data_IF_643945397763
#
_entry.id   IF_643945397763
#
_cell.length_a   1.000
_cell.length_b   1.000
_cell.length_c   1.000
_cell.angle_alpha   90.00
_cell.angle_beta   90.00
_cell.angle_gamma   90.00
#
_symmetry.space_group_name_H-M   'P 1'
#
loop_
_entity.id
_entity.type
_entity.pdbx_description
1 polymer ?
#
# COMPACT_ATOMS: atom_id res chain seq x y z
N UNK A 1 -14.82 8.16 7.61
CA UNK A 1 -13.26 8.87 7.90
C UNK A 1 -13.90 9.48 9.00
N UNK A 2 -13.15 9.11 10.52
CA UNK A 2 -12.62 10.13 11.61
C UNK A 2 -11.63 11.13 11.26
N UNK A 3 -11.74 11.70 11.85
CA UNK A 3 -10.48 13.02 12.28
C UNK A 3 -8.93 12.41 12.52
N UNK A 4 -8.72 11.14 12.88
CA UNK A 4 -7.52 10.43 13.25
C UNK A 4 -7.86 9.82 11.38
N UNK A 5 -8.32 9.50 11.37
CA UNK A 5 -8.14 8.39 9.44
C UNK A 5 -7.64 9.41 8.80
N UNK A 6 -7.99 10.64 8.93
CA UNK A 6 -7.23 11.59 7.70
C UNK A 6 -6.28 11.81 8.14
N UNK A 7 -5.83 12.19 9.09
CA UNK A 7 -4.71 12.38 9.80
C UNK A 7 -3.49 11.23 9.84
N UNK A 8 -3.77 9.90 9.43
CA UNK A 8 -2.99 8.97 9.31
C UNK A 8 -2.91 8.93 7.79
N UNK A 9 -4.30 8.82 6.87
CA UNK A 9 -4.37 8.48 5.48
C UNK A 9 -3.45 9.80 5.09
N UNK A 10 -2.95 10.75 5.26
CA UNK A 10 -2.17 12.49 4.96
C UNK A 10 -1.10 11.50 5.00
N UNK A 11 -0.13 10.71 6.67
CA UNK A 11 0.69 10.63 6.61
C UNK A 11 1.43 9.46 5.65
N UNK A 12 0.28 8.48 5.99
CA UNK A 12 1.02 7.51 5.10
C UNK A 12 0.88 7.10 3.66
N UNK A 13 0.61 7.97 2.72
CA UNK A 13 0.21 8.72 1.78
C UNK A 13 1.66 9.03 0.82
N UNK A 14 2.05 9.84 2.17
CA UNK A 14 3.90 10.49 2.05
C UNK A 14 4.75 9.71 1.62
N UNK A 15 4.40 8.81 2.60
CA UNK A 15 5.20 7.06 3.07
C UNK A 15 5.05 6.16 1.59
N UNK A 16 3.51 5.87 1.18
CA UNK A 16 3.91 4.86 0.47
C UNK A 16 4.02 5.37 -1.02
N UNK A 17 3.82 6.75 -1.46
CA UNK A 17 4.93 7.28 -2.46
C UNK A 17 5.85 7.16 -2.80
N UNK A 18 6.82 7.69 -2.00
CA UNK A 18 8.23 7.65 -1.71
C UNK A 18 8.47 5.53 -2.07
N UNK A 19 7.45 4.55 -1.58
CA UNK A 19 7.91 3.23 -1.34
C UNK A 19 7.26 2.66 -2.85
N UNK A 20 6.09 3.02 -3.54
CA UNK A 20 5.82 3.00 -4.85
C UNK A 20 6.83 3.67 -6.04
N UNK A 21 7.71 2.88 -6.42
CA UNK A 21 9.03 3.40 -7.68
C UNK A 21 8.03 3.34 -8.93
N UNK A 22 6.64 3.00 -9.06
CA UNK A 22 6.60 2.86 -10.66
C UNK A 22 6.12 4.27 -10.68
N UNK A 23 6.57 4.70 -12.43
CA UNK A 23 6.11 6.15 -13.06
C UNK A 23 5.04 5.54 -13.73
N UNK A 24 3.72 6.79 -14.03
CA UNK A 24 2.81 6.77 -14.56
C UNK A 24 3.21 7.59 -15.83
N UNK A 25 2.77 7.66 -16.75
CA UNK A 25 2.57 8.58 -18.40
C UNK A 25 2.24 9.29 -18.30
N UNK A 26 2.38 10.62 -18.42
CA UNK A 26 1.56 11.89 -18.22
C UNK A 26 0.28 12.18 -18.74
N UNK A 27 0.11 11.45 -19.60
CA UNK A 27 -0.77 11.11 -21.09
C UNK A 27 -1.86 9.95 -20.31
N UNK A 28 -1.99 9.60 -19.33
CA UNK A 28 -3.08 8.35 -19.20
C UNK A 28 -3.94 9.00 -18.65
N UNK A 29 -5.63 8.39 -18.22
CA UNK A 29 -6.26 8.78 -17.86
C UNK A 29 -6.27 9.19 -15.81
N UNK A 30 -5.54 8.53 -15.26
CA UNK A 30 -5.04 8.42 -13.86
C UNK A 30 -3.97 8.59 -13.51
N UNK A 31 -3.37 9.40 -12.75
CA UNK A 31 -1.95 9.89 -12.14
C UNK A 31 -1.60 9.02 -11.40
N UNK A 32 -0.18 9.30 -10.65
CA UNK A 32 0.14 8.29 -9.39
C UNK A 32 -0.49 8.33 -8.32
N UNK A 33 -1.39 9.85 -8.22
CA UNK A 33 -1.82 10.08 -7.42
C UNK A 33 -3.22 9.36 -7.04
N UNK A 34 -3.91 8.91 -7.94
CA UNK A 34 -5.34 8.64 -8.09
C UNK A 34 -5.20 7.32 -7.84
N UNK A 35 -3.63 6.12 -8.32
CA UNK A 35 -3.51 4.79 -7.54
C UNK A 35 -3.41 5.01 -6.60
N UNK A 36 -2.58 5.68 -5.61
CA UNK A 36 -2.38 6.12 -4.43
C UNK A 36 -3.68 6.40 -3.65
N UNK A 37 -4.36 7.04 -4.35
CA UNK A 37 -5.70 7.25 -3.54
C UNK A 37 -6.37 5.76 -3.27
N UNK A 38 -6.92 5.44 -4.44
CA UNK A 38 -7.44 3.80 -4.18
C UNK A 38 -6.79 3.06 -3.47
N UNK A 39 -5.23 2.30 -3.76
CA UNK A 39 -4.74 1.41 -2.70
C UNK A 39 -5.17 2.19 -1.30
N UNK A 40 -4.81 3.13 -0.75
CA UNK A 40 -4.93 3.50 0.50
C UNK A 40 -6.68 3.66 0.95
N UNK A 41 -7.39 4.34 0.52
CA UNK A 41 -8.65 3.62 0.57
C UNK A 41 -9.03 2.42 0.49
N UNK A 42 -8.48 1.54 -0.07
CA UNK A 42 -9.13 0.07 0.02
C UNK A 42 -8.52 -0.10 1.22
N UNK A 43 -6.89 -0.42 1.68
CA UNK A 43 -6.55 -0.36 3.05
C UNK A 43 -7.15 -0.19 3.66
N UNK A 44 -7.67 1.39 3.94
CA UNK A 44 -8.80 1.64 5.41
C UNK A 44 -9.97 1.39 5.16
N UNK A 45 -10.75 0.44 4.54
CA UNK A 45 -12.11 0.18 4.78
C UNK A 45 -11.64 -1.90 4.86
N UNK A 46 -10.14 -1.76 4.66
CA UNK A 46 -10.10 -3.25 4.51
C UNK A 46 -10.77 -4.22 3.27
N UNK A 47 -11.30 -3.62 2.15
CA UNK A 47 -12.12 -3.72 1.20
C UNK A 47 -10.61 -4.01 -0.16
N UNK A 48 -11.28 -4.69 -0.88
CA UNK A 48 -10.40 -4.96 -2.30
C UNK A 48 -10.47 -3.96 -3.36
N UNK A 49 -9.83 -3.91 -4.12
CA UNK A 49 -9.35 -2.38 -4.82
C UNK A 49 -10.52 -2.67 -5.83
N UNK A 50 -11.22 -3.43 -6.38
CA UNK A 50 -12.25 -3.17 -7.46
C UNK A 50 -13.50 -2.85 -6.59
N UNK A 51 -13.78 -3.17 -5.68
CA UNK A 51 -15.30 -2.80 -4.84
C UNK A 51 -15.15 -1.48 -4.68
N UNK A 52 -13.54 -0.91 -4.11
CA UNK A 52 -13.70 0.10 -3.49
C UNK A 52 -13.53 1.64 -5.06
N UNK A 53 -12.92 0.93 -5.85
CA UNK A 53 -13.30 2.02 -7.28
C UNK A 53 -14.18 2.09 -7.38
N UNK A 54 -15.59 1.39 -7.42
CA UNK A 54 -16.68 1.81 -7.66
C UNK A 54 -17.32 2.88 -6.87
N UNK A 55 -16.44 3.09 -5.50
CA UNK A 55 -17.53 4.29 -4.43
C UNK A 55 -16.34 5.31 -4.64
N UNK A 56 -15.27 5.68 -5.50
CA UNK A 56 -14.39 6.62 -5.41
C UNK A 56 -14.85 7.11 -7.40
N UNK A 57 -14.69 8.72 -6.84
CA UNK A 57 -15.10 9.49 -7.61
C UNK A 57 -13.62 9.60 -8.16
N UNK A 58 -13.69 9.24 -9.36
CA UNK A 58 -12.57 9.46 -10.50
C UNK A 58 -11.11 8.81 -10.27
N UNK A 59 -11.34 7.13 -10.02
CA UNK A 59 -10.57 6.49 -9.54
C UNK A 59 -10.33 5.41 -11.04
N UNK A 60 -8.95 4.65 -10.51
CA UNK A 60 -8.99 3.79 -11.65
C UNK A 60 -9.47 2.26 -10.87
N UNK A 61 -9.40 1.44 -12.06
CA UNK A 61 -9.96 -0.35 -11.84
C UNK A 61 -9.46 -0.54 -10.79
N UNK A 62 -9.50 -1.49 -9.99
CA UNK A 62 -8.77 -2.69 -9.77
C UNK A 62 -7.35 -3.41 -10.38
N UNK A 63 -8.12 -3.70 -11.51
CA UNK A 63 -7.22 -4.31 -12.54
C UNK A 63 -5.96 -2.80 -13.14
N UNK A 64 -6.50 -1.48 -13.25
CA UNK A 64 -5.66 -0.75 -13.88
C UNK A 64 -4.39 -0.50 -12.69
N UNK A 65 -4.87 -0.59 -11.49
CA UNK A 65 -4.04 -0.47 -10.00
C UNK A 65 -3.07 -1.80 -9.93
N UNK A 66 -3.55 -2.69 -10.29
CA UNK A 66 -2.52 -3.86 -10.57
C UNK A 66 -1.80 -3.99 -11.56
N UNK A 67 -1.71 -3.45 -12.54
CA UNK A 67 -1.16 -3.65 -13.74
C UNK A 67 0.17 -2.96 -13.27
N UNK A 68 0.20 -1.50 -12.84
CA UNK A 68 0.77 -0.71 -12.32
C UNK A 68 1.88 -1.12 -11.05
N UNK A 69 1.21 -1.71 -10.65
CA UNK A 69 1.91 -2.61 -9.25
C UNK A 69 2.62 -3.98 -9.47
N UNK A 70 2.42 -4.37 -10.89
CA UNK A 70 3.09 -5.38 -11.23
C UNK A 70 4.28 -5.12 -12.29
N UNK A 71 4.40 -3.88 -12.71
CA UNK A 71 5.63 -3.35 -12.91
C UNK A 71 7.00 -2.62 -12.26
N UNK A 72 6.35 -2.78 -10.74
CA UNK A 72 7.15 -2.67 -9.63
C UNK A 72 8.46 -3.14 -9.79
N UNK A 73 9.76 -2.88 -9.72
CA UNK A 73 10.70 -3.50 -9.42
C UNK A 73 10.72 -3.87 -7.70
N UNK A 74 10.82 -5.32 -7.48
CA UNK A 74 10.62 -6.05 -6.20
C UNK A 74 11.85 -5.20 -5.33
N UNK A 75 12.87 -5.51 -5.97
CA UNK A 75 14.13 -5.10 -5.40
C UNK A 75 13.98 -3.56 -4.09
N UNK A 76 14.14 -2.77 -5.32
CA UNK A 76 13.85 -1.21 -5.52
C UNK A 76 12.72 -0.97 -4.70
N UNK A 77 11.73 -1.44 -4.63
CA UNK A 77 10.16 -2.15 -3.90
C UNK A 77 11.06 -1.94 -2.14
N UNK A 78 11.41 -3.40 -1.85
CA UNK A 78 12.22 -3.57 -0.50
C UNK A 78 13.23 -2.89 0.21
N UNK A 79 13.68 -2.19 -1.20
CA UNK A 79 14.83 -0.97 -0.47
C UNK A 79 13.97 -0.03 0.23
N UNK A 80 13.11 0.84 -0.83
CA UNK A 80 12.77 2.13 -0.33
C UNK A 80 11.78 1.93 0.98
N UNK A 81 11.10 0.55 0.99
CA UNK A 81 10.35 -0.09 2.34
C UNK A 81 11.50 0.09 3.36
N UNK A 82 12.17 -0.50 3.74
CA UNK A 82 13.38 -0.85 4.60
C UNK A 82 13.85 0.56 5.06
N UNK A 83 14.14 1.15 3.89
CA UNK A 83 14.59 3.01 4.03
C UNK A 83 13.90 3.93 5.09
N UNK A 84 12.34 3.65 4.41
CA UNK A 84 11.09 4.53 5.16
C UNK A 84 10.88 3.41 6.51
N UNK A 85 10.76 2.35 6.15
CA UNK A 85 10.62 2.00 8.04
C UNK A 85 11.77 2.03 8.82
N UNK A 86 12.97 2.35 8.44
CA UNK A 86 14.27 2.66 9.35
C UNK A 86 14.15 4.40 9.64
N UNK A 87 14.10 5.24 8.83
CA UNK A 87 13.73 6.64 8.54
C UNK A 87 12.33 7.17 9.81
N UNK A 88 11.41 6.23 9.57
CA UNK A 88 10.10 6.64 10.85
C UNK A 88 10.76 5.91 11.81
N UNK A 89 11.25 4.78 12.38
CA UNK A 89 11.52 4.49 13.75
C UNK A 89 12.76 5.25 14.25
N UNK A 90 13.75 6.08 13.28
CA UNK A 90 14.81 6.96 13.83
C UNK A 90 13.59 8.07 14.23
N UNK A 91 12.77 8.64 13.82
CA UNK A 91 11.72 9.91 13.86
C UNK A 91 10.98 9.45 15.21
N UNK A 92 10.75 8.14 15.24
CA UNK A 92 9.87 8.06 16.60
C UNK A 92 10.99 7.90 17.82
N UNK A 93 12.28 7.21 17.97
CA UNK A 93 13.11 7.58 18.84
C UNK A 93 13.58 8.94 19.17
N UNK A 94 13.70 9.55 18.08
CA UNK A 94 13.91 10.97 17.98
C UNK A 94 13.08 11.95 19.10
N UNK A 95 11.24 11.56 18.36
CA UNK A 95 10.42 11.85 19.41
C UNK A 95 9.76 11.44 20.92
N UNK A 96 11.45 10.23 21.48
CA UNK A 96 10.70 9.80 22.51
C UNK A 96 9.51 9.10 22.83
N UNK A 97 9.25 8.25 21.51
CA UNK A 97 7.79 7.84 21.10
C UNK A 97 7.77 6.28 21.77
N UNK A 98 8.77 5.62 21.47
CA UNK A 98 9.41 4.27 21.96
C UNK A 98 9.82 4.26 23.04
N UNK A 99 9.01 4.41 23.72
CA UNK A 99 9.41 4.39 25.50
C UNK A 99 9.31 2.71 25.70
N UNK A 100 8.18 1.86 25.55
CA UNK A 100 8.55 0.53 25.60
C UNK A 100 8.90 0.13 24.45
N UNK A 101 9.95 -1.15 24.39
CA UNK A 101 10.24 -2.14 23.57
C UNK A 101 8.26 -2.91 23.17
N UNK A 102 8.88 -2.67 21.93
CA UNK A 102 7.33 -2.80 20.82
C UNK A 102 7.78 -3.80 19.47
N UNK A 103 8.07 -5.43 19.94
CA UNK A 103 8.14 -6.19 18.84
C UNK A 103 7.34 -6.22 17.41
N UNK A 104 8.01 -6.11 16.14
CA UNK A 104 7.45 -6.02 14.88
C UNK A 104 8.12 -7.01 14.13
N UNK A 105 7.07 -7.93 14.11
CA UNK A 105 7.99 -8.79 12.36
C UNK A 105 7.25 -8.15 10.93
N UNK A 106 7.84 -8.11 10.32
CA UNK A 106 7.58 -7.62 9.20
C UNK A 106 8.05 -8.95 8.12
N UNK A 107 7.24 -9.49 7.64
CA UNK A 107 7.48 -10.74 6.72
C UNK A 107 7.13 -10.46 5.28
N UNK A 108 8.46 -10.95 4.42
CA UNK A 108 8.25 -10.46 2.95
C UNK A 108 8.30 -12.31 2.47
N UNK A 109 6.94 -12.46 1.87
CA UNK A 109 6.43 -14.15 0.78
C UNK A 109 6.68 -13.73 -0.74
N UNK A 110 7.23 -14.26 -1.44
CA UNK A 110 7.63 -14.99 -2.73
C UNK A 110 6.24 -15.27 -3.67
N UNK A 111 5.65 -16.04 -2.52
CA UNK A 111 4.97 -17.04 -2.75
C UNK A 111 3.74 -16.48 -2.00
N UNK A 112 2.32 -15.90 -3.14
CA UNK A 112 1.20 -15.44 -2.64
C UNK A 112 0.04 -16.88 -2.58
N UNK A 113 0.47 -17.77 -2.28
CA UNK A 113 -0.71 -18.73 -2.38
C UNK A 113 -0.19 -19.49 -1.71
N UNK A 114 -0.44 -20.44 -0.58
CA UNK A 114 -0.43 -21.63 -0.17
C UNK A 114 -1.03 -22.75 -1.29
N UNK A 115 -1.60 -22.57 -2.03
CA UNK A 115 -2.62 -23.48 -2.87
C UNK A 115 -2.41 -24.34 -4.21
N UNK A 116 -3.28 -24.88 -4.80
CA UNK A 116 -3.21 -24.97 -6.24
C UNK A 116 -3.77 -24.37 -6.68
N UNK A 117 -3.80 -23.16 -7.67
CA UNK A 117 -4.54 -22.34 -8.24
C UNK A 117 -5.78 -22.73 -8.74
N UNK A 118 -5.59 -23.96 -9.36
CA UNK A 118 -7.16 -24.92 -9.75
C UNK A 118 -7.83 -25.30 -9.06
N UNK A 119 -7.36 -25.57 -8.01
CA UNK A 119 -8.26 -26.42 -7.02
C UNK A 119 -8.72 -25.38 -5.68
N UNK A 120 -8.15 -24.48 -5.96
CA UNK A 120 -8.25 -23.69 -4.13
C UNK A 120 -9.01 -22.51 -4.27
N UNK A 121 -9.92 -22.33 -3.83
CA UNK A 121 -11.31 -20.84 -4.17
C UNK A 121 -10.21 -19.81 -3.64
N UNK A 122 -10.22 -18.87 -3.92
CA UNK A 122 -10.15 -17.40 -3.81
C UNK A 122 -10.62 -17.25 -1.76
N UNK A 123 -10.38 -17.52 -1.18
CA UNK A 123 -10.56 -17.48 0.63
C UNK A 123 -10.38 -16.15 0.98
N UNK A 124 -11.47 -15.28 1.03
CA UNK A 124 -11.40 -14.34 2.01
C UNK A 124 -10.87 -14.47 3.01
N UNK A 125 -10.08 -13.99 3.96
CA UNK A 125 -9.59 -13.74 5.35
C UNK A 125 -10.89 -13.22 6.10
N UNK A 126 -11.71 -13.57 6.83
CA UNK A 126 -12.75 -13.62 8.08
C UNK A 126 -12.36 -12.98 9.07
#
# INVERSE_FOLDING_TARGET
MTRTDKKFYQFTRRQVKDILTYDVNGRVRYSKEDHLKLLLSACLVNGFAEGVSRSLNRSPTGETLLSYIKTQDREKLLQEFDRTVHKNVRMLRRRRKLTTPVPVAVDWHDIMYYGDPKETPMVIGT
#
